data_IF_347238511681
#
_entry.id   IF_347238511681
#
_cell.length_a   1.000
_cell.length_b   1.000
_cell.length_c   1.000
_cell.angle_alpha   90.00
_cell.angle_beta   90.00
_cell.angle_gamma   90.00
#
_symmetry.space_group_name_H-M   'P 1'
#
loop_
_entity.id
_entity.type
_entity.pdbx_description
1 polymer ?
#
# COMPACT_ATOMS: atom_id res chain seq x y z
N UNK A 1 9.09 -5.68 -1.39
CA UNK A 1 9.84 -4.83 -0.69
C UNK A 1 10.18 -3.56 -1.17
N UNK A 2 9.86 -2.93 -2.45
CA UNK A 2 10.16 -1.69 -2.92
C UNK A 2 8.96 -0.68 -2.22
N UNK A 3 7.93 -1.35 -1.93
CA UNK A 3 6.67 -0.32 -1.57
C UNK A 3 7.41 -0.18 -0.02
N UNK A 4 7.96 -0.69 0.64
CA UNK A 4 8.58 -0.61 2.03
C UNK A 4 9.64 0.32 2.42
N UNK A 5 10.61 0.34 0.83
CA UNK A 5 12.12 0.84 0.75
C UNK A 5 11.77 2.38 0.86
N UNK A 6 10.23 2.64 0.12
CA UNK A 6 10.32 4.26 0.08
C UNK A 6 9.58 4.87 1.05
N UNK A 7 9.58 4.46 2.03
CA UNK A 7 9.09 4.95 3.35
C UNK A 7 10.26 6.04 4.04
N UNK A 8 11.32 4.92 3.90
CA UNK A 8 12.53 5.70 4.73
C UNK A 8 13.23 7.48 3.60
N UNK A 9 13.07 7.62 2.31
CA UNK A 9 13.00 8.74 1.69
C UNK A 9 12.11 9.52 1.78
N UNK A 10 11.27 9.31 1.93
CA UNK A 10 9.94 9.72 2.02
C UNK A 10 10.06 10.97 3.23
N UNK A 11 10.00 9.95 4.51
CA UNK A 11 10.08 10.60 6.17
C UNK A 11 10.99 11.37 5.70
N UNK A 12 12.54 11.37 5.18
CA UNK A 12 13.52 12.07 5.39
C UNK A 12 13.48 13.34 4.84
N UNK A 13 12.54 13.14 3.76
CA UNK A 13 12.27 14.57 3.13
C UNK A 13 11.32 15.28 3.87
N UNK A 14 10.12 14.57 4.29
CA UNK A 14 9.23 15.24 5.07
C UNK A 14 9.89 16.40 6.45
N UNK A 15 10.84 15.62 6.80
CA UNK A 15 11.40 15.86 8.37
C UNK A 15 12.47 16.60 7.87
N UNK A 16 13.35 16.75 7.07
CA UNK A 16 14.25 17.15 6.55
C UNK A 16 15.03 17.71 5.43
N UNK A 17 13.66 18.59 4.24
CA UNK A 17 13.70 19.02 3.52
C UNK A 17 15.20 19.70 2.97
N UNK A 18 15.63 20.77 3.92
CA UNK A 18 16.93 21.17 3.36
C UNK A 18 18.28 21.00 3.75
N UNK A 19 18.33 19.25 3.98
CA UNK A 19 19.65 18.50 4.00
C UNK A 19 19.92 18.25 3.00
N UNK A 20 21.53 18.85 2.34
CA UNK A 20 21.97 18.27 0.98
C UNK A 20 21.71 16.81 0.34
N UNK A 21 21.35 15.85 1.22
CA UNK A 21 20.99 14.74 0.27
C UNK A 21 19.07 14.56 -0.07
N UNK A 22 18.54 15.90 0.01
CA UNK A 22 17.22 15.88 0.06
C UNK A 22 17.06 15.49 -1.46
N UNK A 23 17.43 16.20 -2.54
CA UNK A 23 17.85 15.63 -4.27
C UNK A 23 17.57 14.43 -4.44
N UNK A 24 18.77 13.86 -3.60
CA UNK A 24 18.85 12.05 -3.77
C UNK A 24 17.84 11.60 -3.41
N UNK A 25 16.98 11.98 -2.04
CA UNK A 25 16.15 10.92 -1.52
C UNK A 25 14.47 11.22 -2.57
N UNK A 26 14.44 12.53 -2.59
CA UNK A 26 13.26 12.92 -3.75
C UNK A 26 13.58 11.79 -5.09
N UNK A 27 14.59 11.79 -5.52
CA UNK A 27 14.97 11.08 -6.62
C UNK A 27 15.07 9.44 -6.31
N UNK A 28 15.34 8.97 -4.98
CA UNK A 28 14.89 7.37 -4.90
C UNK A 28 13.44 6.98 -4.01
N UNK A 29 12.75 8.49 -4.07
CA UNK A 29 11.19 8.06 -3.77
C UNK A 29 10.45 7.61 -5.28
N UNK A 30 10.79 8.70 -6.36
CA UNK A 30 9.92 8.38 -7.10
C UNK A 30 10.75 7.24 -7.92
N UNK A 31 12.02 7.16 -8.57
CA UNK A 31 12.31 5.60 -8.79
C UNK A 31 11.82 4.55 -8.06
N UNK A 32 11.51 4.51 -6.60
CA UNK A 32 10.85 3.83 -6.00
C UNK A 32 9.48 3.31 -6.55
N UNK A 33 8.37 4.75 -6.06
CA UNK A 33 7.29 4.52 -6.59
C UNK A 33 6.82 4.54 -8.17
N UNK A 34 7.75 4.31 -9.03
CA UNK A 34 7.41 4.15 -10.11
C UNK A 34 7.37 2.59 -10.19
N UNK A 35 8.33 2.13 -9.84
CA UNK A 35 8.54 0.27 -9.94
C UNK A 35 7.61 -0.73 -8.70
N UNK A 36 7.10 0.23 -7.70
CA UNK A 36 7.04 -0.57 -6.80
C UNK A 36 5.58 -1.00 -6.89
N UNK A 37 4.51 -0.45 -7.98
CA UNK A 37 3.64 -1.94 -8.75
C UNK A 37 3.50 -1.50 -10.19
N UNK A 38 4.77 -1.67 -10.62
CA UNK A 38 5.02 -1.81 -11.72
C UNK A 38 3.77 -2.74 -12.80
N UNK A 39 3.17 -2.96 -13.88
CA UNK A 39 2.92 -3.98 -14.61
C UNK A 39 2.68 -4.22 -15.69
N UNK A 40 3.19 -5.26 -16.13
CA UNK A 40 3.44 -6.07 -17.42
C UNK A 40 2.93 -4.97 -18.96
N UNK A 41 1.62 -4.45 -18.73
CA UNK A 41 1.62 -3.56 -19.38
C UNK A 41 2.15 -2.07 -19.68
N UNK A 42 2.91 -1.85 -18.40
CA UNK A 42 3.40 -0.67 -18.52
C UNK A 42 4.94 -0.79 -18.81
N UNK A 43 5.73 -2.22 -19.05
CA UNK A 43 6.46 -2.30 -19.78
C UNK A 43 6.20 -1.49 -21.27
N UNK A 44 5.52 -1.77 -21.65
CA UNK A 44 5.52 -1.47 -23.11
C UNK A 44 4.68 0.00 -23.08
N UNK A 45 4.17 0.75 -22.23
CA UNK A 45 3.28 2.10 -22.19
C UNK A 45 4.70 2.91 -22.46
N UNK A 46 4.28 4.26 -23.28
CA UNK A 46 5.13 5.88 -23.55
C UNK A 46 4.75 6.64 -22.88
N UNK A 47 3.74 5.99 -21.98
CA UNK A 47 3.48 7.34 -20.52
C UNK A 47 4.33 7.58 -20.09
N UNK A 48 4.49 9.26 -19.87
CA UNK A 48 5.47 9.61 -19.41
C UNK A 48 5.46 10.17 -18.03
N UNK A 49 5.88 9.79 -16.85
CA UNK A 49 6.23 10.30 -15.07
C UNK A 49 7.05 11.01 -14.65
N UNK A 50 7.36 11.75 -13.89
CA UNK A 50 8.68 12.72 -14.44
C UNK A 50 9.00 13.26 -15.45
N UNK A 51 9.34 12.67 -16.69
CA UNK A 51 10.05 13.39 -17.76
C UNK A 51 10.55 12.02 -17.99
N UNK A 52 10.12 10.60 -17.79
CA UNK A 52 10.61 9.39 -18.29
C UNK A 52 9.57 8.41 -18.69
N UNK A 53 10.29 7.93 -19.75
CA UNK A 53 9.26 6.71 -20.42
C UNK A 53 9.37 5.81 -19.52
N UNK A 54 7.57 5.06 -19.44
CA UNK A 54 7.92 3.75 -18.40
C UNK A 54 8.35 2.60 -19.21
N UNK A 55 8.21 2.44 -20.46
CA UNK A 55 8.91 1.04 -20.98
C UNK A 55 10.19 1.38 -21.10
N UNK A 56 11.14 2.51 -21.07
CA UNK A 56 12.15 2.66 -20.83
C UNK A 56 13.13 2.14 -19.62
N UNK A 57 12.41 3.08 -18.68
CA UNK A 57 12.40 2.89 -17.20
C UNK A 57 12.31 1.99 -16.09
N UNK A 58 11.68 1.20 -16.93
CA UNK A 58 11.16 0.20 -15.94
C UNK A 58 12.05 -1.42 -16.15
N UNK A 59 12.61 -2.31 -15.38
CA UNK A 59 13.24 -3.40 -15.34
C UNK A 59 12.61 -4.55 -15.36
N UNK A 60 11.03 -4.24 -15.18
CA UNK A 60 10.13 -5.71 -14.33
C UNK A 60 9.16 -5.11 -13.76
N UNK A 61 8.07 -5.80 -13.35
CA UNK A 61 6.84 -5.74 -13.09
C UNK A 61 7.23 -6.24 -11.39
N UNK A 62 5.96 -5.92 -10.65
CA UNK A 62 6.29 -5.60 -9.32
C UNK A 62 4.18 -6.27 -8.67
N UNK A 63 3.56 -5.77 -9.72
CA UNK A 63 2.13 -6.48 -9.62
C UNK A 63 1.49 -6.88 -10.69
N UNK A 64 0.45 -8.48 -10.99
CA UNK A 64 0.01 -8.66 -12.10
C UNK A 64 -1.17 -7.50 -13.15
N UNK A 65 -1.25 -7.93 -14.29
CA UNK A 65 -2.20 -6.86 -15.00
C UNK A 65 -3.18 -6.36 -14.13
N UNK A 66 -3.75 -7.21 -13.59
CA UNK A 66 -4.91 -7.26 -12.97
C UNK A 66 -4.79 -6.23 -11.52
N UNK A 67 -3.77 -6.01 -11.39
CA UNK A 67 -3.44 -5.12 -9.96
C UNK A 67 -3.13 -6.24 -8.58
N UNK A 68 -3.31 -7.42 -8.62
CA UNK A 68 -3.09 -8.35 -7.47
C UNK A 68 -1.50 -8.51 -7.76
N UNK A 69 -1.04 -8.73 -6.47
CA UNK A 69 0.22 -8.97 -6.06
C UNK A 69 0.73 -10.95 -5.61
N UNK A 70 1.76 -10.84 -6.22
CA UNK A 70 1.96 -12.23 -6.29
C UNK A 70 3.42 -12.40 -5.20
N UNK A 71 3.38 -13.01 -4.36
CA UNK A 71 4.37 -13.10 -3.22
C UNK A 71 4.57 -14.62 -3.09
N UNK A 72 5.57 -15.25 -2.53
CA UNK A 72 5.74 -16.45 -2.41
C UNK A 72 5.11 -17.50 -3.35
N UNK A 73 5.03 -16.94 -4.57
CA UNK A 73 4.18 -18.37 -5.24
C UNK A 73 2.57 -17.64 -5.30
N UNK A 74 2.12 -16.97 -4.19
CA UNK A 74 0.57 -17.16 -4.35
C UNK A 74 0.20 -15.80 -4.54
N UNK A 75 -0.65 -15.55 -4.99
CA UNK A 75 -1.49 -14.06 -4.79
C UNK A 75 -1.91 -14.07 -3.24
N UNK A 76 -1.30 -12.96 -2.69
CA UNK A 76 -1.01 -12.71 -1.56
C UNK A 76 -1.92 -10.93 -1.31
N UNK A 77 -2.79 -11.29 -0.58
CA UNK A 77 -3.72 -10.11 0.14
C UNK A 77 -2.99 -9.09 0.45
N UNK A 78 -2.27 -9.71 1.65
CA UNK A 78 -1.34 -9.01 2.77
C UNK A 78 -0.29 -7.94 1.73
N UNK A 79 0.32 -8.54 0.98
CA UNK A 79 1.34 -7.46 -0.30
C UNK A 79 0.38 -6.91 -1.25
N UNK A 80 -1.02 -6.99 -1.31
CA UNK A 80 -1.27 -6.25 -2.29
C UNK A 80 -1.81 -4.39 -1.49
N UNK A 81 -2.36 -4.60 -0.17
CA UNK A 81 -2.63 -4.17 0.86
C UNK A 81 -1.41 -2.86 1.28
N UNK A 82 -0.37 -3.92 0.73
CA UNK A 82 1.38 -2.63 0.34
C UNK A 82 1.10 -1.44 0.04
N UNK A 83 -0.17 -1.39 -1.18
CA UNK A 83 -0.23 -0.22 -2.09
C UNK A 83 -0.03 1.05 -1.08
N UNK A 84 -1.00 1.05 0.44
CA UNK A 84 -1.27 1.76 0.95
C UNK A 84 -0.03 2.62 1.27
N UNK A 85 1.31 2.23 1.00
CA UNK A 85 2.69 3.15 1.24
C UNK A 85 2.78 4.35 0.55
N UNK A 86 2.28 3.59 -0.61
CA UNK A 86 2.17 5.16 -1.67
C UNK A 86 1.63 5.97 -1.12
N UNK A 87 0.43 6.08 -0.91
CA UNK A 87 -0.39 7.04 -0.02
C UNK A 87 -0.16 7.56 1.39
N UNK A 88 0.28 6.61 2.26
CA UNK A 88 1.18 6.68 3.57
C UNK A 88 2.53 7.83 3.19
N UNK A 89 3.07 7.69 1.94
CA UNK A 89 4.76 8.60 2.04
C UNK A 89 3.83 9.73 1.43
N UNK A 90 2.57 10.06 0.53
CA UNK A 90 2.11 11.12 0.02
C UNK A 90 1.38 11.93 0.92
N UNK A 91 1.07 11.40 2.00
CA UNK A 91 0.45 11.91 3.54
C UNK A 91 1.33 12.62 4.41
N UNK A 92 2.97 11.84 4.44
CA UNK A 92 4.18 12.28 5.38
C UNK A 92 4.56 13.45 4.82
N UNK A 93 4.49 13.82 2.91
CA UNK A 93 5.06 14.73 2.47
C UNK A 93 3.87 16.28 2.63
N UNK A 94 2.61 15.57 2.29
CA UNK A 94 1.58 16.66 3.15
C UNK A 94 1.68 17.14 4.02
N UNK A 95 2.05 15.95 5.00
CA UNK A 95 2.01 17.25 6.65
C UNK A 95 3.38 17.75 6.91
N UNK A 96 4.28 17.73 6.03
CA UNK A 96 5.66 18.72 5.95
C UNK A 96 5.21 19.67 5.33
N UNK A 97 4.20 20.06 4.63
CA UNK A 97 3.93 21.23 3.14
C UNK A 97 5.08 21.08 2.54
N UNK A 98 4.99 19.39 1.78
CA UNK A 98 5.89 19.10 0.39
C UNK A 98 5.12 19.08 -0.39
N UNK A 99 5.58 19.30 -1.71
CA UNK A 99 4.51 18.70 -2.82
C UNK A 99 4.99 17.28 -2.61
N UNK A 100 3.96 16.66 -3.51
CA UNK A 100 3.64 14.95 -3.52
C UNK A 100 3.90 14.51 -5.04
N UNK A 101 4.88 13.93 -5.04
CA UNK A 101 5.53 12.98 -6.74
C UNK A 101 4.14 12.27 -7.06
N UNK A 102 3.95 13.03 -8.26
CA UNK A 102 2.54 12.23 -8.69
C UNK A 102 2.75 10.75 -8.81
N UNK A 103 4.42 10.18 -8.92
CA UNK A 103 4.38 8.81 -9.10
C UNK A 103 3.84 7.69 -8.04
N UNK A 104 3.75 8.86 -6.82
CA UNK A 104 2.96 8.31 -5.68
C UNK A 104 1.33 7.54 -5.84
N UNK A 105 0.75 7.90 -7.56
CA UNK A 105 -0.56 7.17 -7.33
C UNK A 105 -0.69 6.59 -8.74
N UNK A 106 0.54 6.46 -9.34
CA UNK A 106 0.52 5.55 -10.18
C UNK A 106 0.52 4.10 -9.88
N UNK A 107 -0.92 3.62 -10.54
CA UNK A 107 -1.24 2.19 -10.52
C UNK A 107 -1.96 1.90 -9.06
N UNK A 108 -2.09 3.15 -7.90
CA UNK A 108 -1.94 2.84 -7.03
C UNK A 108 -3.42 2.32 -6.49
N UNK A 109 -4.82 2.72 -7.74
CA UNK A 109 -6.20 2.85 -7.96
C UNK A 109 -6.47 1.02 -8.36
N UNK A 110 -5.72 0.79 -9.32
CA UNK A 110 -5.89 -0.24 -9.77
C UNK A 110 -5.24 -1.54 -8.78
N UNK A 111 -4.35 -1.50 -8.27
CA UNK A 111 -3.67 -2.37 -7.07
C UNK A 111 -4.90 -2.45 -5.48
N UNK A 112 -5.46 -1.56 -5.68
CA UNK A 112 -6.50 -1.68 -4.68
C UNK A 112 -7.58 -2.15 -4.79
N UNK A 113 -8.52 -1.77 -5.83
CA UNK A 113 -9.60 -1.86 -6.77
C UNK A 113 -9.41 -3.40 -6.71
N UNK A 114 -8.06 -4.24 -7.07
CA UNK A 114 -7.68 -5.81 -7.13
C UNK A 114 -8.67 -6.53 -5.95
N UNK A 115 -8.43 -5.57 -4.66
CA UNK A 115 -9.16 -6.33 -3.64
C UNK A 115 -10.71 -6.88 -3.55
N UNK A 116 -11.38 -5.80 -4.85
CA UNK A 116 -12.73 -5.67 -4.34
C UNK A 116 -13.39 -6.30 -5.74
N UNK A 117 -12.67 -6.45 -6.77
CA UNK A 117 -12.72 -6.80 -8.02
C UNK A 117 -12.32 -7.63 -8.38
N UNK A 118 -11.56 -8.15 -8.28
CA UNK A 118 -10.94 -9.52 -8.53
C UNK A 118 -11.64 -10.69 -8.26
N UNK A 119 -12.06 -11.61 -9.15
CA UNK A 119 -12.70 -12.67 -8.51
C UNK A 119 -11.88 -13.98 -8.87
N UNK A 120 -11.69 -14.99 -7.50
CA UNK A 120 -10.44 -16.36 -7.64
C UNK A 120 -12.37 -17.28 -7.33
N UNK A 121 -12.49 -17.91 -8.36
CA UNK A 121 -13.62 -18.99 -8.14
C UNK A 121 -12.74 -20.18 -7.54
N UNK A 122 -13.94 -20.98 -6.76
CA UNK A 122 -13.20 -22.07 -6.36
C UNK A 122 -14.31 -23.27 -7.23
N UNK A 123 -13.27 -24.52 -7.60
CA UNK A 123 -11.96 -24.33 -7.63
C UNK A 123 -11.30 -23.72 -8.96
N UNK A 124 -10.13 -23.67 -8.64
CA UNK A 124 -8.88 -23.84 -8.18
C UNK A 124 -8.54 -22.83 -6.84
N UNK A 125 -9.03 -22.01 -6.61
CA UNK A 125 -8.96 -21.13 -5.34
C UNK A 125 -8.98 -21.85 -3.99
N UNK A 126 -9.19 -21.54 -2.65
CA UNK A 126 -10.05 -21.33 -1.88
C UNK A 126 -11.47 -22.02 -1.76
N UNK A 127 -12.34 -22.74 -0.77
CA UNK A 127 -13.35 -22.02 -0.46
C UNK A 127 -13.43 -21.02 0.33
N UNK A 128 -14.81 -19.90 0.02
CA UNK A 128 -15.57 -20.07 -0.76
C UNK A 128 -15.64 -19.31 -2.05
N UNK A 129 -14.65 -18.90 -2.53
CA UNK A 129 -14.29 -18.00 -3.66
C UNK A 129 -14.90 -16.82 -3.64
N UNK A 130 -14.49 -15.91 -5.03
CA UNK A 130 -15.07 -14.44 -4.71
C UNK A 130 -13.79 -13.87 -4.20
N UNK A 131 -14.10 -12.49 -4.21
CA UNK A 131 -13.19 -10.97 -4.43
C UNK A 131 -12.42 -10.98 -3.13
N UNK A 132 -11.33 -10.74 -3.08
CA UNK A 132 -10.55 -10.33 -1.41
C UNK A 132 -11.47 -9.64 -0.13
N UNK A 133 -11.84 -8.97 -0.62
CA UNK A 133 -12.94 -8.13 0.15
C UNK A 133 -14.42 -8.79 0.26
N UNK A 134 -14.78 -9.58 0.98
CA UNK A 134 -15.89 -10.37 1.58
C UNK A 134 -16.76 -9.39 1.76
N UNK A 135 -18.21 -9.88 1.67
CA UNK A 135 -19.12 -9.35 2.60
C UNK A 135 -19.42 -9.31 3.95
N UNK A 136 -19.43 -8.53 4.98
CA UNK A 136 -19.34 -7.87 6.69
C UNK A 136 -18.11 -7.94 6.95
N UNK A 137 -17.24 -7.46 6.00
CA UNK A 137 -15.64 -7.26 6.56
C UNK A 137 -14.56 -8.40 6.47
N UNK A 138 -15.05 -9.09 6.06
CA UNK A 138 -14.12 -10.30 5.85
C UNK A 138 -13.17 -10.49 5.13
N UNK A 139 -11.85 -10.57 5.00
CA UNK A 139 -10.71 -10.62 4.19
C UNK A 139 -10.78 -12.51 3.31
N UNK A 140 -10.50 -12.40 2.31
CA UNK A 140 -10.80 -13.72 1.70
C UNK A 140 -9.21 -14.26 1.28
N UNK A 141 -8.43 -15.23 1.43
CA UNK A 141 -7.02 -15.38 0.87
C UNK A 141 -7.20 -16.76 -0.07
N UNK A 142 -7.02 -16.76 -1.46
CA UNK A 142 -7.86 -17.27 -2.73
C UNK A 142 -6.52 -18.46 -2.34
N UNK A 143 -5.30 -18.17 -1.83
CA UNK A 143 -4.69 -19.05 -2.14
C UNK A 143 -3.77 -19.64 -0.64
N UNK A 144 -4.41 -19.00 0.31
CA UNK A 144 -3.90 -19.54 1.67
C UNK A 144 -2.93 -18.18 1.83
N UNK A 145 -2.27 -18.44 3.15
CA UNK A 145 -1.24 -17.34 3.69
C UNK A 145 0.12 -18.07 3.81
N UNK A 146 1.21 -17.06 3.44
CA UNK A 146 2.83 -17.27 2.95
C UNK A 146 3.29 -17.20 4.35
N UNK A 147 2.65 -16.55 5.50
CA UNK A 147 3.34 -16.58 6.94
C UNK A 147 2.54 -17.35 7.82
N UNK A 148 1.48 -18.23 7.47
CA UNK A 148 1.04 -19.61 8.11
C UNK A 148 -0.54 -18.45 9.06
N UNK A 149 -0.65 -17.19 9.06
CA UNK A 149 -1.65 -16.20 9.40
C UNK A 149 -2.64 -15.50 8.93
N UNK A 150 -3.70 -15.58 9.19
CA UNK A 150 -4.49 -14.29 8.35
C UNK A 150 -4.22 -12.82 9.31
N UNK A 151 -4.06 -11.63 8.53
CA UNK A 151 -4.37 -10.96 9.39
C UNK A 151 -5.18 -9.56 9.04
N UNK A 152 -6.65 -9.63 9.07
CA UNK A 152 -7.94 -8.87 8.63
C UNK A 152 -8.36 -7.55 9.25
N UNK A 153 -7.45 -7.42 10.35
CA UNK A 153 -7.77 -6.10 11.09
C UNK A 153 -6.43 -4.82 10.47
N UNK A 154 -5.76 -5.29 9.85
CA UNK A 154 -5.15 -4.43 9.20
C UNK A 154 -5.14 -4.03 7.84
N UNK A 155 -6.48 -4.64 7.13
CA UNK A 155 -6.54 -3.67 6.03
C UNK A 155 -7.52 -2.20 6.33
N UNK A 156 -8.24 -1.94 7.33
CA UNK A 156 -8.65 -0.91 8.04
C UNK A 156 -7.55 0.64 7.91
N UNK A 157 -6.06 -0.43 7.30
CA UNK A 157 -5.27 1.42 7.49
C UNK A 157 -4.71 1.17 5.66
N UNK A 158 -5.52 0.07 4.72
CA UNK A 158 -5.64 0.53 3.52
C UNK A 158 -6.72 1.17 2.95
N UNK A 159 -7.61 1.06 3.34
CA UNK A 159 -8.76 0.99 3.58
C UNK A 159 -8.91 2.92 3.60
N UNK A 160 -8.42 3.31 4.54
CA UNK A 160 -8.21 4.51 5.46
C UNK A 160 -7.46 5.66 4.10
N UNK A 161 -6.08 4.98 4.02
CA UNK A 161 -5.85 5.60 2.71
C UNK A 161 -5.93 5.65 1.61
N UNK A 162 -7.07 4.60 0.95
CA UNK A 162 -7.58 4.65 -0.05
C UNK A 162 -8.93 5.60 -0.49
N UNK A 163 -9.31 5.35 1.30
CA UNK A 163 -10.75 6.90 1.14
C UNK A 163 -10.19 8.06 1.33
N UNK A 164 -8.91 8.39 1.42
CA UNK A 164 -8.24 9.82 1.67
C UNK A 164 -7.78 10.29 0.42
N UNK A 165 -7.11 9.13 -0.61
CA UNK A 165 -6.50 8.90 -2.02
C UNK A 165 -7.03 8.39 -3.21
N UNK A 166 -7.37 7.30 -2.96
CA UNK A 166 -8.07 6.53 -4.38
C UNK A 166 -9.33 7.23 -4.91
N UNK A 167 -9.85 7.06 -6.27
CA UNK A 167 -10.83 7.58 -7.07
C UNK A 167 -12.11 6.96 -6.33
N UNK A 168 -12.75 8.42 -6.35
CA UNK A 168 -14.24 8.07 -5.33
C UNK A 168 -14.88 7.24 -5.64
N UNK A 169 -14.86 6.11 -7.27
CA UNK A 169 -15.42 4.98 -7.35
C UNK A 169 -15.48 3.92 -7.02
N UNK A 170 -13.82 4.03 -5.86
CA UNK A 170 -13.27 2.45 -5.60
C UNK A 170 -14.36 2.67 -4.27
N UNK A 171 -15.16 3.24 -3.88
CA UNK A 171 -15.82 3.32 -2.79
C UNK A 171 -14.91 2.62 -1.01
N UNK A 172 -13.71 3.19 -1.74
CA UNK A 172 -13.19 2.51 -0.01
C UNK A 172 -13.62 2.93 1.36
N UNK A 173 -14.51 4.07 1.49
CA UNK A 173 -14.89 4.52 2.54
C UNK A 173 -16.50 3.61 3.18
N UNK A 174 -16.99 2.96 1.89
CA UNK A 174 -17.30 1.82 2.64
C UNK A 174 -16.58 0.48 2.97
N UNK A 175 -15.72 -0.20 2.30
CA UNK A 175 -14.59 -0.70 2.95
C UNK A 175 -14.08 -0.65 4.01
N UNK A 176 -13.64 0.73 4.36
CA UNK A 176 -12.87 1.20 5.62
C UNK A 176 -14.38 1.13 6.79
N UNK A 177 -15.53 1.24 6.38
CA UNK A 177 -16.52 1.02 7.44
C UNK A 177 -16.46 -0.28 7.83
N UNK A 178 -16.84 -1.25 6.71
CA UNK A 178 -17.06 -2.44 7.11
C UNK A 178 -15.84 -3.37 7.80
N UNK A 179 -14.51 -3.15 7.45
CA UNK A 179 -13.54 -3.75 7.95
C UNK A 179 -13.19 -2.84 9.42
N UNK A 180 -13.22 -1.62 9.82
CA UNK A 180 -13.53 -1.41 11.10
C UNK A 180 -14.81 -1.74 11.84
N UNK A 181 -15.22 -1.98 11.31
CA UNK A 181 -16.69 -2.86 11.86
C UNK A 181 -16.26 -4.46 12.29
N UNK A 182 -15.66 -5.15 11.90
CA UNK A 182 -15.06 -6.32 11.98
C UNK A 182 -14.70 -6.25 12.89
N UNK A 183 -13.04 -5.77 12.79
CA UNK A 183 -11.70 -4.81 14.01
C UNK A 183 -12.50 -5.25 14.97
N UNK A 184 -13.57 -4.13 15.17
CA UNK A 184 -13.89 -3.78 16.85
C UNK A 184 -14.88 -5.39 16.69
N UNK A 185 -15.61 -6.18 16.07
CA UNK A 185 -16.20 -7.16 16.53
C UNK A 185 -15.27 -8.30 17.05
N UNK A 186 -13.86 -8.76 16.39
CA UNK A 186 -12.81 -9.26 16.67
C UNK A 186 -12.20 -8.78 18.19
N UNK A 187 -11.97 -7.54 18.65
CA UNK A 187 -11.99 -6.96 19.95
C UNK A 187 -12.62 -7.35 21.00
N UNK A 188 -14.28 -6.97 20.50
CA UNK A 188 -14.96 -7.44 21.50
C UNK A 188 -15.26 -8.65 21.84
N UNK A 189 -14.59 -9.84 21.14
CA UNK A 189 -14.37 -10.64 21.78
C UNK A 189 -13.74 -11.27 23.10
N UNK A 190 -12.97 -9.87 23.49
CA UNK A 190 -12.19 -10.41 24.47
C UNK A 190 -12.54 -9.63 25.76
N UNK A 191 -12.13 -9.26 27.13
CA UNK A 191 -12.34 -8.74 27.77
C UNK A 191 -11.54 -7.83 28.32
N UNK A 192 -9.90 -7.69 27.71
CA UNK A 192 -9.21 -6.99 27.99
C UNK A 192 -8.54 -6.12 26.34
N UNK A 193 -9.72 -6.73 25.59
CA UNK A 193 -9.71 -5.89 24.11
C UNK A 193 -8.71 -6.06 23.15
N UNK A 194 -7.89 -6.83 23.30
CA UNK A 194 -6.88 -7.66 22.34
C UNK A 194 -7.94 -7.94 20.56
N UNK A 195 -7.19 -8.09 19.70
CA UNK A 195 -7.98 -8.21 18.58
C UNK A 195 -8.06 -9.35 17.91
N UNK A 196 -6.90 -10.01 18.50
CA UNK A 196 -6.61 -11.61 17.68
C UNK A 196 -6.50 -12.43 18.42
N UNK A 197 -7.08 -13.64 18.40
CA UNK A 197 -7.12 -14.79 18.85
C UNK A 197 -5.87 -16.03 19.14
N UNK A 198 -5.63 -16.36 19.99
CA UNK A 198 -4.49 -17.49 20.14
C UNK A 198 -4.77 -18.62 18.97
N UNK A 199 -4.12 -18.73 17.94
CA UNK A 199 -4.12 -20.01 17.17
C UNK A 199 -3.89 -19.53 15.97
N UNK A 200 -4.18 -20.76 14.92
CA UNK A 200 -3.71 -20.96 13.29
C UNK A 200 -4.20 -20.18 12.63
N UNK A 201 -5.75 -19.33 12.64
CA UNK A 201 -6.47 -18.67 11.86
C UNK A 201 -6.01 -17.37 11.71
N UNK A 202 -6.33 -17.05 12.79
CA UNK A 202 -5.53 -15.38 13.02
C UNK A 202 -4.38 -15.24 13.03
N UNK A 203 -3.86 -13.65 12.91
CA UNK A 203 -2.75 -13.42 12.90
C UNK A 203 -2.42 -13.57 14.52
N UNK A 204 -1.96 -14.39 15.11
CA UNK A 204 -1.22 -14.58 16.77
C UNK A 204 -0.68 -13.19 17.00
N UNK A 205 -1.58 -12.49 18.26
CA UNK A 205 -0.56 -11.07 18.60
C UNK A 205 0.91 -11.40 19.55
N UNK A 206 1.21 -12.89 19.24
CA UNK A 206 2.58 -12.70 19.26
C UNK A 206 3.46 -11.69 18.09
N UNK A 207 4.34 -11.17 18.54
CA UNK A 207 5.62 -10.41 18.36
C UNK A 207 5.26 -9.17 17.48
N UNK A 208 4.30 -8.67 18.42
CA UNK A 208 3.92 -6.99 17.74
C UNK A 208 2.61 -6.71 16.59
N UNK A 209 2.09 -8.26 16.70
CA UNK A 209 1.05 -8.18 15.53
C UNK A 209 -0.43 -7.41 16.16
N UNK A 210 -0.79 -7.19 17.07
CA UNK A 210 -1.66 -6.00 17.76
C UNK A 210 -0.73 -4.84 17.65
N UNK A 211 0.11 -4.50 18.15
CA UNK A 211 0.67 -3.13 17.58
C UNK A 211 0.52 -2.91 16.22
N UNK A 212 1.09 -3.50 15.25
CA UNK A 212 0.89 -3.41 13.94
C UNK A 212 -0.41 -3.63 13.45
N UNK A 213 -1.76 -3.48 13.88
CA UNK A 213 -2.85 -4.11 13.86
C UNK A 213 -2.94 -2.30 14.37
N UNK A 214 -2.82 -2.06 15.68
CA UNK A 214 -2.97 -0.47 16.14
C UNK A 214 -2.53 0.51 15.65
N UNK A 215 -1.23 0.56 14.71
CA UNK A 215 -0.69 1.16 13.96
C UNK A 215 -1.63 1.01 12.53
N UNK A 216 -1.92 0.43 11.83
CA UNK A 216 -3.22 0.30 10.46
C UNK A 216 -4.15 1.39 11.04
N UNK A 217 -4.55 1.21 11.94
CA UNK A 217 -5.75 1.32 12.56
C UNK A 217 -5.62 3.20 12.80
N UNK A 218 -4.23 3.60 13.53
CA UNK A 218 -4.03 4.91 13.94
C UNK A 218 -3.77 5.72 12.59
N UNK A 219 -2.52 5.03 11.67
CA UNK A 219 -2.49 5.67 10.10
C UNK A 219 -3.89 6.05 9.69
N UNK A 220 -4.78 4.88 9.35
CA UNK A 220 -6.00 5.27 8.48
C UNK A 220 -6.57 6.23 9.49
N UNK A 221 -6.78 6.89 10.02
CA UNK A 221 -7.62 8.43 11.02
C UNK A 221 -6.85 9.25 10.72
N UNK A 222 -4.77 9.12 10.76
CA UNK A 222 -4.47 10.04 10.06
C UNK A 222 -4.33 10.85 8.97
N UNK A 223 -4.47 9.76 8.13
CA UNK A 223 -4.66 10.03 6.78
C UNK A 223 -6.32 10.59 6.32
N UNK A 224 -7.17 10.59 7.04
CA UNK A 224 -8.39 11.17 7.26
C UNK A 224 -7.85 12.50 7.46
N UNK A 225 -7.13 13.14 8.79
CA UNK A 225 -6.94 14.15 8.95
C UNK A 225 -6.01 14.86 8.37
N UNK A 226 -5.00 14.49 7.72
CA UNK A 226 -4.45 15.13 6.72
C UNK A 226 -5.10 15.42 5.54
N UNK A 227 -5.84 14.59 5.21
CA UNK A 227 -7.02 15.06 3.81
C UNK A 227 -7.44 16.49 4.25
N UNK A 228 -8.47 16.12 5.18
CA UNK A 228 -9.44 17.47 5.95
C UNK A 228 -8.84 18.64 5.98
N UNK A 229 -7.25 18.79 6.96
CA UNK A 229 -6.86 19.33 6.91
C UNK A 229 -5.70 20.06 6.26
N UNK A 230 -5.23 19.63 5.14
CA UNK A 230 -4.14 20.04 4.59
C UNK A 230 -3.92 19.87 2.77
N UNK A 231 -4.14 20.83 2.12
CA UNK A 231 -4.12 21.19 0.34
C UNK A 231 -2.89 20.49 -0.09
N UNK A 232 -2.85 19.28 -0.98
CA UNK A 232 -2.60 18.53 -1.59
C UNK A 232 -1.47 19.66 -2.86
N UNK A 233 -0.39 19.36 -3.11
CA UNK A 233 0.60 19.99 -4.14
C UNK A 233 0.86 18.55 -4.75
N UNK A 234 0.72 18.61 -6.65
CA UNK A 234 1.33 17.37 -6.75
C UNK A 234 2.57 17.75 -7.86
N UNK A 235 3.48 17.42 -7.32
CA UNK A 235 5.02 17.28 -8.21
C UNK A 235 5.39 16.16 -9.25
N UNK A 236 5.34 17.15 -10.57
CA UNK A 236 5.33 16.31 -11.64
C UNK A 236 6.85 16.79 -12.00
N UNK A 237 7.57 17.51 -11.89
CA UNK A 237 9.41 17.35 -12.22
C UNK A 237 9.98 16.94 -12.73
N UNK A 238 10.41 16.53 -13.59
CA UNK A 238 11.80 15.66 -13.92
C UNK A 238 12.41 14.98 -13.25
N UNK A 239 12.55 13.81 -13.40
CA UNK A 239 13.43 12.71 -12.49
C UNK A 239 14.86 12.52 -12.91
N UNK A 240 15.71 13.18 -12.15
CA UNK A 240 17.21 13.24 -12.92
C UNK A 240 17.92 12.19 -12.99
N UNK A 241 17.42 10.65 -12.98
CA UNK A 241 17.73 9.89 -12.76
C UNK A 241 18.81 9.69 -11.35
N UNK A 242 18.68 8.47 -10.60
CA UNK A 242 19.94 8.06 -9.77
C UNK A 242 19.89 7.02 -10.77
N UNK A 243 21.05 6.95 -11.15
CA UNK A 243 21.95 4.97 -11.12
C UNK A 243 21.67 5.03 -9.62
N UNK A 244 20.86 3.63 -9.68
CA UNK A 244 20.79 3.00 -8.53
C UNK A 244 21.91 2.22 -8.85
N UNK A 245 23.40 2.29 -9.12
CA UNK A 245 24.69 2.11 -8.96
C UNK A 245 25.01 0.90 -7.58
N UNK A 246 24.23 -0.29 -8.02
CA UNK A 246 24.75 -1.23 -7.48
C UNK A 246 26.48 -1.16 -7.08
N UNK A 247 27.14 -0.21 -6.22
CA UNK A 247 28.30 0.01 -5.96
C UNK A 247 29.20 0.82 -6.21
N UNK A 248 28.78 1.97 -6.36
CA UNK A 248 29.41 3.18 -5.23
C UNK A 248 29.33 3.76 -4.14
N UNK A 249 30.56 3.20 -3.13
CA UNK A 249 30.74 3.49 -1.41
C UNK A 249 29.91 5.05 -1.39
N UNK A 250 29.03 5.17 -0.19
CA UNK A 250 28.58 6.26 0.35
C UNK A 250 30.06 7.12 0.70
N UNK A 251 30.22 8.60 0.51
CA UNK A 251 31.20 9.21 0.79
C UNK A 251 31.37 9.21 2.32
#
# INVERSE_FOLDING_TARGET
EVSWDLMSPALALAMMPRYGSAPRWRNALIGMSIAAFARPSDLRDDKVVHGVRLDIRLPGTNANEDGTVTNHGIVNPDYIQNVQHLWWAASLLRAGDHAVPESLFLNADIVYRALAVVDFPAPPYAAPGGTVYQPLGQIYYPMGVSWGVRRPATFVGVDGFANAYAAPDVRAGEFLAAHAADARAMQLRWSDGHIYADGAVEDSYRLGKEEYALQQMSLAWWAGAVKDGLRMRVDTTAYKGISLGLGEPIP
#
